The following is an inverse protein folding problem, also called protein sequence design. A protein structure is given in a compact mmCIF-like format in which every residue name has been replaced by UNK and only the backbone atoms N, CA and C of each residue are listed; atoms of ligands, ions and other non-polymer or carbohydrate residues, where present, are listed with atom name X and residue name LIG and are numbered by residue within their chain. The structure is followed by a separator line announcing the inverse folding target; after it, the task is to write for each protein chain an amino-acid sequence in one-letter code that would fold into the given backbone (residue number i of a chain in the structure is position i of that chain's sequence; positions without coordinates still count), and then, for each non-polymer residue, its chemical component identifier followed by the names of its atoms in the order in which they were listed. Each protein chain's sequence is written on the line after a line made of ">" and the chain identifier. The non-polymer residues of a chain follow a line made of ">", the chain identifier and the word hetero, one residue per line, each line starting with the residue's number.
data_IF_072043595853
#
_entry.id   IF_072043595853
#
_cell.length_a   1.000
_cell.length_b   1.000
_cell.length_c   1.000
_cell.angle_alpha   90.00
_cell.angle_beta   90.00
_cell.angle_gamma   90.00
#
_symmetry.space_group_name_H-M   'P 1'
#
loop_
_entity.id
_entity.type
_entity.pdbx_description
1 polymer ?
#
# COMPACT_ATOMS: atom_id res chain seq x y z
N UNK A 1 17.93 -33.31 22.80
CA UNK A 1 17.62 -34.33 21.64
C UNK A 1 19.38 -34.18 20.86
N UNK A 2 19.85 -35.29 20.99
CA UNK A 2 21.45 -35.50 20.76
C UNK A 2 20.95 -35.80 19.10
N UNK A 3 21.48 -35.62 18.08
CA UNK A 3 20.95 -35.94 16.81
C UNK A 3 22.48 -36.89 16.39
N UNK A 4 21.95 -38.37 16.13
CA UNK A 4 23.11 -39.36 15.89
C UNK A 4 23.21 -39.40 13.86
N UNK A 5 22.64 -38.82 13.57
CA UNK A 5 22.80 -38.79 11.80
C UNK A 5 23.78 -38.01 11.56
N UNK A 6 24.22 -39.30 10.04
CA UNK A 6 25.28 -38.55 9.64
C UNK A 6 24.74 -37.24 8.99
N UNK A 7 25.53 -35.64 8.80
CA UNK A 7 25.45 -34.59 7.64
C UNK A 7 25.72 -34.95 6.69
N UNK A 8 25.39 -35.27 5.67
CA UNK A 8 25.32 -35.00 4.04
C UNK A 8 25.25 -33.91 3.55
N UNK A 9 26.60 -32.83 2.59
CA UNK A 9 26.55 -31.88 2.42
C UNK A 9 26.16 -31.94 0.72
N UNK A 10 25.76 -33.27 0.55
CA UNK A 10 25.59 -33.56 -0.91
C UNK A 10 24.06 -33.45 -1.52
N UNK A 11 23.91 -32.66 -2.39
CA UNK A 11 22.45 -32.83 -3.22
C UNK A 11 22.12 -34.30 -3.31
N UNK A 12 20.64 -34.66 -3.33
CA UNK A 12 20.38 -35.95 -3.44
C UNK A 12 20.26 -35.32 -5.58
N UNK A 13 20.58 -36.58 -6.48
CA UNK A 13 21.03 -37.13 -7.84
C UNK A 13 19.64 -36.93 -8.06
N UNK A 14 18.63 -36.38 -7.35
CA UNK A 14 17.32 -35.93 -8.49
C UNK A 14 17.10 -35.60 -9.31
N UNK A 15 16.05 -35.04 -11.05
CA UNK A 15 15.77 -33.69 -11.42
C UNK A 15 15.64 -32.46 -10.89
N UNK A 16 14.85 -33.00 -9.76
CA UNK A 16 14.46 -31.45 -9.11
C UNK A 16 15.92 -30.39 -8.78
N UNK A 17 16.72 -31.53 -7.89
CA UNK A 17 18.09 -30.85 -7.35
C UNK A 17 18.86 -30.49 -8.62
N UNK A 18 19.13 -31.31 -9.43
CA UNK A 18 19.95 -30.93 -10.78
C UNK A 18 19.55 -29.30 -10.74
N UNK A 19 18.06 -29.54 -11.48
CA UNK A 19 17.53 -28.02 -12.04
C UNK A 19 17.55 -26.66 -10.68
N UNK A 20 17.55 -27.26 -9.25
CA UNK A 20 17.39 -25.89 -8.41
C UNK A 20 18.99 -25.84 -8.66
N UNK A 21 20.48 -26.67 -9.09
CA UNK A 21 21.31 -25.87 -8.77
C UNK A 21 21.79 -25.07 -10.05
N UNK A 22 20.81 -25.23 -11.02
CA UNK A 22 21.15 -24.38 -12.12
C UNK A 22 20.02 -23.56 -12.10
N UNK A 23 19.75 -23.02 -11.01
CA UNK A 23 18.58 -21.74 -10.94
C UNK A 23 19.21 -20.62 -9.77
N UNK A 24 19.07 -19.55 -10.50
CA UNK A 24 19.50 -18.50 -9.81
C UNK A 24 18.16 -18.31 -8.40
N UNK A 25 18.28 -18.24 -6.85
CA UNK A 25 17.82 -18.27 -6.51
C UNK A 25 17.92 -16.52 -5.31
N UNK A 26 16.51 -15.54 -5.94
CA UNK A 26 16.73 -14.39 -5.62
C UNK A 26 15.65 -14.92 -3.98
N UNK A 27 16.42 -14.47 -3.30
CA UNK A 27 15.52 -14.05 -1.60
C UNK A 27 14.96 -12.72 -1.85
N UNK A 28 14.04 -12.75 -0.46
CA UNK A 28 13.89 -11.15 -0.04
C UNK A 28 14.54 -10.65 0.71
N UNK A 29 15.31 -9.77 0.30
CA UNK A 29 16.01 -9.08 1.47
C UNK A 29 15.18 -7.92 2.28
N UNK A 30 14.14 -7.53 1.94
CA UNK A 30 13.69 -6.26 2.26
C UNK A 30 12.77 -6.20 2.62
N UNK A 31 11.72 -7.21 2.17
CA UNK A 31 10.15 -7.94 2.03
C UNK A 31 10.03 -8.19 3.45
N UNK A 32 9.68 -8.22 4.28
CA UNK A 32 9.12 -9.29 5.71
C UNK A 32 7.64 -9.94 5.59
N UNK A 33 7.77 -10.85 5.94
CA UNK A 33 6.40 -11.97 5.96
C UNK A 33 5.49 -11.16 7.38
N UNK A 34 6.29 -10.78 8.41
CA UNK A 34 5.59 -10.79 9.55
C UNK A 34 5.77 -9.23 10.14
N UNK A 35 4.68 -8.64 10.63
CA UNK A 35 4.65 -6.87 10.88
C UNK A 35 6.10 -6.57 11.75
N UNK A 36 6.60 -5.62 11.53
CA UNK A 36 8.20 -4.81 12.48
C UNK A 36 7.57 -4.74 13.53
N UNK A 37 8.40 -4.98 14.69
CA UNK A 37 8.09 -4.17 15.41
C UNK A 37 8.71 -2.86 15.75
N UNK A 38 8.22 -2.04 16.44
CA UNK A 38 8.69 -0.27 16.44
C UNK A 38 8.93 0.22 15.04
N UNK A 39 8.33 -0.05 14.65
CA UNK A 39 8.31 0.43 12.65
C UNK A 39 7.11 1.21 12.79
N UNK A 40 7.17 2.44 11.66
CA UNK A 40 6.12 2.93 11.44
C UNK A 40 5.00 2.58 10.53
N UNK A 41 3.78 2.60 11.01
CA UNK A 41 2.49 2.27 10.69
C UNK A 41 2.30 2.91 9.45
N UNK A 42 1.79 3.20 8.50
CA UNK A 42 1.33 3.74 7.31
C UNK A 42 0.18 3.18 6.45
N UNK A 43 -1.30 3.81 6.76
CA UNK A 43 -2.50 3.57 5.55
C UNK A 43 -2.39 3.91 4.25
N UNK A 44 -2.49 3.21 3.27
CA UNK A 44 -2.21 3.58 1.63
C UNK A 44 -4.07 3.40 1.03
N UNK A 45 -4.44 4.72 -0.06
CA UNK A 45 -5.99 4.39 -0.33
C UNK A 45 -5.36 5.15 -1.77
N UNK A 46 -6.49 4.26 -2.72
CA UNK A 46 -6.11 4.99 -4.15
C UNK A 46 -7.43 5.29 -4.91
N UNK A 47 -8.27 5.95 -5.69
CA UNK A 47 -9.26 6.77 -5.71
C UNK A 47 -9.32 6.32 -7.57
N UNK A 48 -9.96 5.97 -8.09
CA UNK A 48 -10.40 5.99 -9.52
C UNK A 48 -10.24 7.26 -10.18
N UNK A 49 -10.26 8.73 -9.27
CA UNK A 49 -10.47 9.99 -9.98
C UNK A 49 -9.00 10.27 -9.99
N UNK A 50 -8.38 9.51 -10.08
CA UNK A 50 -6.66 9.74 -9.80
C UNK A 50 -6.25 10.26 -8.51
N UNK A 51 -6.42 9.70 -7.64
CA UNK A 51 -5.79 10.55 -6.60
C UNK A 51 -5.61 9.24 -5.79
N UNK A 52 -4.18 9.34 -5.17
CA UNK A 52 -3.77 8.41 -4.19
C UNK A 52 -3.44 9.02 -2.99
N UNK A 53 -3.38 8.70 -1.70
CA UNK A 53 -3.18 9.18 -0.66
C UNK A 53 -2.39 7.71 0.40
N UNK A 54 -1.57 8.62 1.45
CA UNK A 54 -1.10 8.16 2.76
C UNK A 54 -1.48 8.79 3.56
N UNK A 55 -1.84 8.10 4.98
CA UNK A 55 -2.00 8.59 6.03
C UNK A 55 -1.19 7.64 7.45
N UNK A 56 -0.39 8.35 8.15
CA UNK A 56 0.19 7.48 9.46
C UNK A 56 0.98 8.98 10.03
N UNK A 57 2.53 8.83 10.44
CA UNK A 57 3.43 9.82 11.03
C UNK A 57 3.19 11.00 9.97
N UNK A 58 2.97 10.83 8.90
CA UNK A 58 2.82 12.06 7.93
C UNK A 58 1.01 11.89 6.84
N UNK A 59 0.75 13.06 6.15
CA UNK A 59 -0.27 12.17 5.21
C UNK A 59 0.05 13.14 3.95
N UNK A 60 0.20 12.50 3.04
CA UNK A 60 0.36 13.02 1.49
C UNK A 60 -1.18 13.02 0.86
N UNK A 61 -1.44 13.81 0.12
CA UNK A 61 -2.26 13.37 -1.11
C UNK A 61 -1.50 13.62 -2.28
N UNK A 62 -1.46 12.40 -3.69
CA UNK A 62 -0.83 12.54 -5.00
C UNK A 62 -1.85 13.10 -5.77
N UNK A 63 -1.88 13.62 -6.91
CA UNK A 63 -2.49 13.33 -8.26
C UNK A 63 -1.84 12.38 -9.14
N UNK A 64 -2.31 11.77 -9.21
CA UNK A 64 -1.73 10.55 -10.53
C UNK A 64 -2.73 10.86 -11.77
N UNK A 65 -2.03 10.83 -13.04
CA UNK A 65 -2.56 10.74 -14.62
C UNK A 65 -3.77 9.52 -14.35
N UNK A 66 -3.66 8.55 -13.64
CA UNK A 66 -3.93 7.36 -13.77
C UNK A 66 -5.58 7.36 -12.97
N UNK A 67 -6.81 7.09 -14.15
CA UNK A 67 -7.68 7.21 -14.17
C UNK A 67 -8.17 5.53 -13.34
N UNK A 68 -7.52 4.89 -12.41
CA UNK A 68 -7.82 3.58 -12.15
C UNK A 68 -7.98 3.72 -10.27
N UNK A 69 -8.36 2.95 -9.93
CA UNK A 69 -8.02 2.72 -8.12
C UNK A 69 -6.59 1.77 -8.19
N UNK A 70 -6.72 0.74 -8.92
CA UNK A 70 -5.66 -0.10 -8.41
C UNK A 70 -4.38 0.92 -8.80
N UNK A 71 -4.19 1.29 -9.81
CA UNK A 71 -2.94 2.45 -10.37
C UNK A 71 -2.74 3.29 -9.59
N UNK A 72 -4.02 3.93 -8.55
CA UNK A 72 -3.68 5.01 -7.74
C UNK A 72 -3.30 4.47 -6.54
N UNK A 73 -3.38 3.57 -6.17
CA UNK A 73 -3.41 2.23 -5.01
C UNK A 73 -1.72 2.00 -5.48
N UNK A 74 -1.56 1.50 -6.39
CA UNK A 74 -0.04 1.21 -6.61
C UNK A 74 0.65 2.52 -5.94
N UNK A 75 0.30 3.72 -6.85
CA UNK A 75 1.15 4.91 -6.73
C UNK A 75 1.14 4.99 -5.11
N UNK A 76 0.25 4.92 -4.22
CA UNK A 76 0.58 5.14 -3.42
C UNK A 76 1.18 4.15 -2.52
N UNK A 77 1.68 3.50 -2.83
CA UNK A 77 2.37 2.52 -1.63
C UNK A 77 3.85 2.38 -2.53
N UNK A 78 3.99 3.00 -3.40
CA UNK A 78 5.33 3.40 -4.19
C UNK A 78 5.78 4.60 -3.68
N UNK A 79 4.95 5.57 -3.18
CA UNK A 79 5.25 6.99 -2.85
C UNK A 79 5.46 6.80 -1.15
N UNK A 80 5.08 5.93 -0.45
CA UNK A 80 4.70 5.48 0.98
C UNK A 80 6.82 4.75 0.75
N UNK A 81 6.66 3.82 0.04
CA UNK A 81 8.27 3.64 -0.58
C UNK A 81 9.81 4.58 -0.19
N UNK A 82 9.38 5.34 -0.96
CA UNK A 82 10.04 6.76 -1.07
C UNK A 82 10.45 7.58 -0.07
N UNK A 83 9.38 8.01 0.68
CA UNK A 83 9.19 9.04 0.91
C UNK A 83 9.48 8.38 3.13
N UNK A 84 9.53 7.35 2.95
CA UNK A 84 10.14 6.35 4.51
C UNK A 84 11.18 6.52 4.10
N UNK A 85 12.67 6.54 4.71
CA UNK A 85 13.41 5.85 4.68
C UNK A 85 13.83 5.12 6.06
N UNK A 86 12.89 4.36 6.43
CA UNK A 86 13.33 3.71 8.04
C UNK A 86 12.31 2.56 7.63
N UNK A 87 12.06 1.58 8.80
CA UNK A 87 11.46 0.27 8.31
C UNK A 87 9.84 1.07 9.01
N UNK A 88 9.16 -0.10 8.05
CA UNK A 88 7.37 0.38 7.57
C UNK A 88 7.05 -0.50 8.04
N UNK A 89 5.65 -0.33 8.31
CA UNK A 89 4.43 -0.86 8.08
C UNK A 89 3.34 -0.75 7.02
N UNK A 90 3.29 -1.29 6.26
CA UNK A 90 1.96 -0.25 5.11
C UNK A 90 0.78 -1.37 5.16
N UNK A 91 -0.31 -0.57 5.54
CA UNK A 91 -1.79 -0.86 5.28
C UNK A 91 -2.82 -1.06 4.21
N UNK A 92 -3.53 -1.52 3.78
CA UNK A 92 -3.88 -1.11 1.97
C UNK A 92 -4.92 -1.84 1.94
N UNK A 93 -6.15 -1.33 1.87
CA UNK A 93 -7.52 -2.58 1.57
C UNK A 93 -7.30 -2.96 -0.13
N UNK A 94 -6.60 -2.51 -0.46
CA UNK A 94 -6.23 -3.41 -1.53
C UNK A 94 -5.51 -4.67 -1.68
N UNK A 95 -6.35 -5.58 -1.68
CA UNK A 95 -5.29 -7.00 -1.65
C UNK A 95 -4.77 -7.26 -3.13
N UNK A 96 -4.86 -6.81 -4.19
CA UNK A 96 -4.55 -7.12 -5.14
C UNK A 96 -2.80 -6.35 -5.12
N UNK A 97 -3.02 -4.95 -4.19
CA UNK A 97 -1.69 -4.07 -4.58
C UNK A 97 -0.34 -4.70 -3.65
N UNK A 98 -1.46 -5.08 -2.27
CA UNK A 98 -0.65 -5.99 -1.00
C UNK A 98 0.06 -6.87 -1.48
N UNK A 99 -0.50 -7.74 -2.44
CA UNK A 99 0.08 -9.27 -2.95
C UNK A 99 1.02 -8.80 -3.77
N UNK A 100 0.91 -7.97 -4.72
CA UNK A 100 2.00 -7.64 -6.21
C UNK A 100 2.88 -7.19 -5.34
N UNK A 101 2.65 -6.02 -4.08
CA UNK A 101 3.95 -5.77 -3.25
C UNK A 101 4.68 -6.76 -2.33
N UNK A 102 4.16 -7.84 -1.87
CA UNK A 102 4.82 -9.14 -1.17
C UNK A 102 5.58 -9.54 -2.23
N UNK A 103 5.48 -9.73 -3.34
CA UNK A 103 6.02 -10.93 -4.46
C UNK A 103 6.80 -10.08 -5.01
N UNK A 104 7.24 -8.89 -5.24
CA UNK A 104 7.74 -7.93 -6.22
C UNK A 104 9.10 -7.82 -6.30
N UNK A 105 9.60 -8.29 -5.38
CA UNK A 105 11.08 -7.90 -4.55
C UNK A 105 12.06 -8.96 -5.74
N UNK A 106 11.30 -9.99 -5.54
CA UNK A 106 11.50 -11.38 -6.44
C UNK A 106 10.88 -11.83 -7.70
N UNK A 107 9.63 -11.28 -8.00
CA UNK A 107 9.03 -11.58 -8.95
C UNK A 107 10.03 -11.56 -10.70
N UNK A 108 9.63 -12.42 -11.36
CA UNK A 108 9.93 -11.77 -12.87
C UNK A 108 8.42 -11.02 -13.36
N UNK A 109 8.59 -10.03 -13.37
CA UNK A 109 7.43 -8.84 -14.12
C UNK A 109 7.38 -9.45 -15.51
N UNK A 110 5.92 -10.32 -15.88
CA UNK A 110 5.89 -10.35 -17.03
C UNK A 110 4.94 -9.18 -17.86
N UNK A 111 5.82 -9.28 -19.26
CA UNK A 111 5.03 -7.93 -20.07
C UNK A 111 3.65 -8.33 -19.94
N UNK A 112 3.11 -7.17 -20.03
CA UNK A 112 1.17 -7.16 -20.45
C UNK A 112 0.75 -6.59 -21.33
N UNK A 113 -0.23 -6.34 -22.22
CA UNK A 113 -0.76 -5.40 -23.06
C UNK A 113 -0.64 -3.95 -22.46
N UNK A 114 -0.93 -3.61 -20.87
CA UNK A 114 -1.06 -2.69 -20.09
C UNK A 114 0.44 -1.69 -20.06
N UNK A 115 1.16 -0.97 -20.62
CA UNK A 115 2.30 -0.51 -20.44
C UNK A 115 1.93 0.59 -19.37
N UNK A 116 1.24 1.18 -18.67
CA UNK A 116 1.33 2.03 -17.94
C UNK A 116 1.46 1.20 -16.70
N UNK A 117 0.55 0.00 -16.58
CA UNK A 117 1.07 -1.06 -15.65
C UNK A 117 2.12 -1.91 -15.47
N UNK A 118 2.88 -2.10 -16.38
CA UNK A 118 4.07 -2.68 -16.93
C UNK A 118 4.80 -1.67 -15.93
N UNK A 119 5.17 -0.36 -16.18
CA UNK A 119 5.65 0.36 -15.79
C UNK A 119 5.83 0.78 -14.20
N UNK A 120 4.49 0.95 -13.58
CA UNK A 120 4.27 1.07 -12.15
C UNK A 120 4.67 -0.56 -11.62
N UNK A 121 4.67 -1.62 -12.23
CA UNK A 121 5.12 -2.66 -11.66
C UNK A 121 6.94 -2.30 -11.57
N UNK A 122 7.55 -2.10 -12.35
CA UNK A 122 8.94 -2.21 -12.60
C UNK A 122 9.30 -0.73 -11.64
N UNK A 123 8.38 0.45 -11.84
CA UNK A 123 8.93 1.41 -10.46
C UNK A 123 8.93 0.56 -8.96
N UNK A 124 7.49 -0.25 -8.93
CA UNK A 124 8.04 -0.66 -7.39
C UNK A 124 8.60 -1.48 -7.19
N UNK A 125 8.86 -2.15 -8.39
CA UNK A 125 10.17 -3.35 -8.14
C UNK A 125 11.78 -2.20 -7.73
N UNK A 126 11.79 -1.41 -8.33
CA UNK A 126 12.87 -0.81 -8.10
C UNK A 126 13.10 0.26 -6.91
N UNK A 127 11.87 0.57 -6.72
CA UNK A 127 11.95 1.36 -5.59
C UNK A 127 11.96 0.20 -4.31
N UNK A 128 11.38 -1.17 -4.45
CA UNK A 128 11.77 -2.09 -3.38
C UNK A 128 13.41 -2.32 -3.23
N UNK A 129 13.95 -2.47 -4.29
CA UNK A 129 15.13 -3.25 -4.52
C UNK A 129 16.21 -2.17 -4.50
N UNK A 130 16.11 -1.02 -4.05
CA UNK A 130 17.22 0.34 -3.43
C UNK A 130 16.85 0.42 -2.11
N UNK A 131 15.77 0.28 -1.53
CA UNK A 131 15.63 0.38 0.21
C UNK A 131 16.72 -0.46 0.57
N UNK A 132 17.62 0.51 1.86
CA UNK A 132 17.87 0.04 2.59
C UNK A 132 16.85 -0.75 3.62
N UNK A 133 16.21 -0.48 4.37
CA UNK A 133 15.44 -0.89 5.59
C UNK A 133 13.97 -1.61 5.31
N UNK A 134 13.53 -2.97 6.10
CA UNK A 134 12.90 -3.24 5.78
C UNK A 134 11.29 -2.82 6.21
N UNK A 135 10.39 -3.36 5.20
CA UNK A 135 9.14 -3.12 5.41
C UNK A 135 8.25 -4.40 5.38
N UNK A 136 6.84 -4.21 5.61
CA UNK A 136 6.01 -5.15 6.15
C UNK A 136 4.41 -4.94 5.43
N UNK A 137 3.71 -5.17 4.26
CA UNK A 137 2.68 -4.99 3.88
C UNK A 137 1.60 -6.28 4.47
N UNK A 138 0.42 -5.31 4.85
CA UNK A 138 -0.67 -5.95 4.63
C UNK A 138 -2.28 -5.50 4.32
N UNK A 139 -2.78 -6.24 4.13
CA UNK A 139 -4.30 -6.30 3.73
C UNK A 139 -5.59 -5.85 4.67
N UNK A 140 -5.93 -4.73 5.12
CA UNK A 140 -7.22 -4.78 5.88
C UNK A 140 -8.32 -4.49 4.84
N UNK A 141 -9.50 -5.38 5.33
CA UNK A 141 -11.05 -5.13 4.41
C UNK A 141 -11.28 -3.50 5.09
N UNK A 142 -11.39 -3.05 3.88
CA UNK A 142 -11.81 -1.69 3.81
C UNK A 142 -13.49 -1.31 4.20
N UNK A 143 -14.15 -0.53 4.17
CA UNK A 143 -15.32 0.03 4.95
C UNK A 143 -16.00 -1.02 6.27
N UNK A 144 -15.13 -1.73 6.87
CA UNK A 144 -16.36 -2.40 8.28
C UNK A 144 -16.03 -1.32 9.35
N UNK A 145 -17.58 -1.50 9.78
CA UNK A 145 -17.78 -0.54 10.84
C UNK A 145 -17.11 -1.29 12.01
N UNK A 146 -16.24 -2.01 12.14
CA UNK A 146 -15.80 -2.65 13.42
C UNK A 146 -14.99 -1.31 14.26
N UNK A 147 -15.61 -1.15 15.49
CA UNK A 147 -14.21 -0.40 16.24
C UNK A 147 -12.97 -0.76 16.18
N UNK A 148 -12.25 0.56 16.19
CA UNK A 148 -10.56 0.43 16.30
C UNK A 148 -10.16 1.16 15.44
N UNK A 149 -8.81 1.29 16.44
CA UNK A 149 -7.62 2.45 15.72
C UNK A 149 -6.85 1.90 13.95
N UNK A 150 -7.33 1.05 13.65
CA UNK A 150 -6.75 0.36 12.40
C UNK A 150 -8.05 0.59 11.61
N UNK A 151 -9.21 0.62 11.67
CA UNK A 151 -10.23 1.25 10.59
C UNK A 151 -10.44 2.54 10.57
N UNK A 152 -10.32 2.95 12.08
CA UNK A 152 -10.30 4.90 11.61
C UNK A 152 -8.90 5.27 11.28
N UNK A 153 -8.12 4.64 11.13
CA UNK A 153 -6.58 5.17 10.19
C UNK A 153 -6.89 4.69 8.68
N UNK A 154 -7.42 3.79 8.64
CA UNK A 154 -7.98 3.67 7.13
C UNK A 154 -9.32 4.16 6.36
N UNK A 155 -10.32 4.84 7.10
CA UNK A 155 -11.11 5.47 7.13
C UNK A 155 -10.50 6.96 6.68
N UNK A 156 -9.88 7.56 7.28
CA UNK A 156 -8.81 8.43 6.97
C UNK A 156 -8.09 8.73 5.62
N UNK A 157 -7.41 7.79 5.20
CA UNK A 157 -6.70 7.33 4.27
C UNK A 157 -7.27 7.38 2.71
N UNK A 158 -9.12 6.84 2.81
CA UNK A 158 -9.84 6.96 1.93
C UNK A 158 -10.64 8.22 2.04
N UNK A 159 -11.07 9.13 3.07
CA UNK A 159 -11.62 10.38 3.17
C UNK A 159 -10.35 10.98 2.66
N UNK A 160 -9.20 11.13 2.29
CA UNK A 160 -8.39 12.00 1.57
C UNK A 160 -8.34 11.63 0.05
N UNK A 161 -9.02 10.65 -0.61
CA UNK A 161 -8.61 9.84 -1.82
C UNK A 161 -10.17 10.33 -2.74
N UNK A 162 -11.01 10.76 -1.42
CA UNK A 162 -12.98 11.27 -2.11
C UNK A 162 -12.39 12.39 -2.35
N UNK A 163 -12.95 12.38 -3.87
CA UNK A 163 -13.43 13.51 -4.83
C UNK A 163 -14.68 14.62 -3.82
N UNK A 164 -15.53 13.88 -3.65
CA UNK A 164 -16.60 14.58 -2.77
C UNK A 164 -16.01 15.20 -1.15
N UNK A 165 -15.21 14.24 -0.50
CA UNK A 165 -14.63 15.06 0.28
C UNK A 165 -13.65 16.44 -0.06
N UNK A 166 -12.97 16.40 -1.21
CA UNK A 166 -12.18 17.30 -1.49
C UNK A 166 -13.26 18.70 -1.63
N UNK A 167 -13.48 18.23 -2.61
CA UNK A 167 -14.64 19.53 -2.65
C UNK A 167 -15.27 20.30 -1.74
N UNK A 168 -16.09 19.10 -1.20
CA UNK A 168 -16.78 19.95 0.29
C UNK A 168 -15.56 20.75 0.66
N UNK A 169 -14.87 20.36 1.16
CA UNK A 169 -13.05 20.99 1.38
C UNK A 169 -13.02 22.36 1.29
N UNK A 170 -12.88 22.11 -0.03
CA UNK A 170 -12.89 24.02 -0.93
C UNK A 170 -13.89 24.26 -0.63
N UNK A 171 -14.93 24.16 -0.94
CA UNK A 171 -16.14 24.59 -0.67
C UNK A 171 -16.56 25.36 0.53
N UNK A 172 -16.38 24.47 1.77
CA UNK A 172 -16.19 24.82 2.92
C UNK A 172 -14.54 26.04 3.21
N UNK A 173 -13.72 26.07 3.03
CA UNK A 173 -12.52 26.85 2.77
C UNK A 173 -12.91 28.25 2.71
N UNK A 174 -13.86 28.16 1.37
CA UNK A 174 -13.96 29.35 0.45
C UNK A 174 -15.46 29.89 1.03
N UNK A 175 -16.45 29.45 1.25
CA UNK A 175 -17.86 29.95 1.74
C UNK A 175 -18.44 29.54 3.05
N UNK A 176 -17.32 29.08 3.77
CA UNK A 176 -18.18 28.58 5.44
C UNK A 176 -19.04 27.85 5.74
N UNK A 177 -19.71 26.71 4.43
CA UNK A 177 -20.78 26.09 4.06
C UNK A 177 -21.24 24.94 6.19
N UNK A 178 -21.93 25.19 6.80
CA UNK A 178 -21.73 24.51 7.58
C UNK A 178 -22.46 22.89 7.49
N UNK A 179 -22.06 22.03 8.49
CA UNK A 179 -22.13 20.26 8.01
C UNK A 179 -23.39 19.61 7.28
N UNK A 180 -24.73 20.86 7.56
CA UNK A 180 -26.02 20.34 7.25
C UNK A 180 -25.70 20.79 5.32
N UNK A 181 -25.43 21.90 4.81
CA UNK A 181 -24.77 22.33 3.63
C UNK A 181 -24.33 21.64 2.84
N UNK A 182 -23.07 21.51 3.60
CA UNK A 182 -21.67 20.16 2.90
C UNK A 182 -22.83 19.38 2.66
N UNK A 183 -23.04 18.26 3.54
CA UNK A 183 -23.89 16.86 3.56
C UNK A 183 -25.72 16.87 1.97
N UNK A 184 -26.17 18.08 2.45
CA UNK A 184 -26.83 18.12 1.28
C UNK A 184 -26.04 18.33 -0.25
N UNK A 185 -25.15 18.77 -0.30
CA UNK A 185 -24.54 18.72 -1.41
C UNK A 185 -23.67 18.05 -2.06
N UNK A 186 -22.80 17.16 -1.13
CA UNK A 186 -22.24 16.54 -1.65
C UNK A 186 -22.35 15.16 -0.88
N UNK A 187 -22.02 13.89 -1.66
CA UNK A 187 -22.35 12.99 -0.76
C UNK A 187 -21.14 12.16 -0.39
N UNK A 188 -21.41 12.50 0.63
CA UNK A 188 -20.13 12.75 1.68
C UNK A 188 -20.91 12.33 3.34
N UNK A 189 -20.19 10.91 4.26
CA UNK A 189 -20.63 11.17 5.75
C UNK A 189 -21.51 11.75 6.54
N UNK A 190 -21.52 11.72 7.48
CA UNK A 190 -22.12 13.10 8.63
C UNK A 190 -20.73 13.30 9.26
N UNK A 191 -19.91 11.78 9.18
CA UNK A 191 -18.48 11.84 9.75
C UNK A 191 -17.88 12.73 9.26
N UNK A 192 -18.10 12.73 7.93
CA UNK A 192 -16.87 13.45 7.20
C UNK A 192 -16.88 14.90 7.06
N UNK A 193 -18.84 15.45 6.85
CA UNK A 193 -19.57 16.57 7.03
C UNK A 193 -18.56 17.81 8.68
N UNK A 194 -18.81 16.91 9.56
CA UNK A 194 -17.83 17.54 11.27
C UNK A 194 -16.06 17.66 10.71
N UNK A 195 -15.73 16.72 10.25
CA UNK A 195 -13.87 16.72 10.41
C UNK A 195 -13.97 17.80 9.50
N UNK A 196 -14.30 18.17 8.09
CA UNK A 196 -14.39 19.34 7.32
C UNK A 196 -14.60 20.94 8.33
N UNK A 197 -15.60 20.97 8.96
CA UNK A 197 -16.19 22.13 9.95
C UNK A 197 -15.51 22.17 11.11
N UNK A 198 -14.89 21.15 11.65
CA UNK A 198 -14.07 21.02 12.87
C UNK A 198 -12.32 21.66 12.53
N UNK A 199 -12.17 21.83 11.18
CA UNK A 199 -10.38 22.45 10.26
C UNK A 199 -10.87 23.17 10.11
#
# INVERSE_FOLDING_TARGET
>A
ANFVGIIDNHYPKTKIFQFLKLTTWILPKITRREPLENALTVFTDGSSNGKAAYTGPKERVIKTPYQSAQRAELVAVITVLQDFDQPINIISDSAYVVQATKDVETALIKYSMDDQLNQLFKLLQQTVRKRNFPFYVTHIRGHTNLPGPLTKANEQADMLVSSAFMEAQELHALTHVNAIGLKNKFDITWKQTKNIVQH
#
